data_IF_782742705373
#
_entry.id   IF_782742705373
#
_cell.length_a   1.000
_cell.length_b   1.000
_cell.length_c   1.000
_cell.angle_alpha   90.00
_cell.angle_beta   90.00
_cell.angle_gamma   90.00
#
_symmetry.space_group_name_H-M   'P 1'
#
loop_
_entity.id
_entity.type
_entity.pdbx_description
1 polymer ?
#
# COMPACT_ATOMS: atom_id res chain seq x y z
N UNK A 1 13.96 -3.03 14.48
CA UNK A 1 12.36 -3.50 13.97
C UNK A 1 12.10 -2.15 12.90
N UNK A 2 11.50 -2.65 12.13
CA UNK A 2 11.14 -1.19 10.94
C UNK A 2 9.61 -1.13 11.01
N UNK A 3 8.90 -0.49 11.48
CA UNK A 3 7.38 -0.18 11.50
C UNK A 3 7.14 0.86 9.92
N UNK A 4 6.13 0.60 9.53
CA UNK A 4 4.92 1.51 8.13
C UNK A 4 3.59 1.09 8.43
N UNK A 5 3.05 2.25 8.35
CA UNK A 5 1.58 2.51 8.54
C UNK A 5 1.20 3.44 6.97
N UNK A 6 0.23 2.45 6.34
CA UNK A 6 -0.43 2.96 4.95
C UNK A 6 -1.60 3.18 5.34
N UNK A 7 -2.34 4.56 6.15
CA UNK A 7 -3.37 4.57 6.00
C UNK A 7 -4.52 5.15 4.67
N UNK A 8 -5.71 4.25 4.46
CA UNK A 8 -6.38 4.71 3.57
C UNK A 8 -7.81 4.80 4.38
N UNK A 9 -8.67 4.24 3.16
CA UNK A 9 -10.48 4.16 3.70
C UNK A 9 -10.45 2.56 2.94
N UNK A 10 -11.32 1.82 3.82
CA UNK A 10 -12.02 0.55 3.51
C UNK A 10 -13.46 1.09 2.55
N UNK A 11 -13.43 0.20 1.12
CA UNK A 11 -14.53 0.48 -0.06
C UNK A 11 -15.29 -0.71 0.55
N UNK A 12 -17.24 -0.12 0.26
CA UNK A 12 -17.65 -1.41 0.49
C UNK A 12 -17.74 -2.52 -0.83
N UNK A 13 -16.81 -2.01 -1.89
CA UNK A 13 -16.96 -3.09 -2.95
C UNK A 13 -15.42 -3.38 -3.57
N UNK A 14 -15.20 -4.62 -3.56
CA UNK A 14 -13.52 -4.30 -4.61
C UNK A 14 -13.46 -4.13 -5.74
N UNK A 15 -12.24 -3.29 -5.96
CA UNK A 15 -12.04 -2.38 -7.34
C UNK A 15 -10.34 -2.88 -7.40
N UNK A 16 -10.19 -3.23 -8.58
CA UNK A 16 -8.48 -4.06 -8.94
C UNK A 16 -8.54 -5.12 -9.19
N UNK A 17 -7.62 -5.66 -9.79
CA UNK A 17 -7.61 -7.11 -10.11
C UNK A 17 -6.05 -7.61 -9.43
N UNK A 18 -4.81 -6.78 -9.50
CA UNK A 18 -3.80 -7.13 -8.83
C UNK A 18 -3.99 -7.28 -7.43
N UNK A 19 -2.74 -7.41 -7.01
CA UNK A 19 -1.91 -7.39 -5.26
C UNK A 19 -2.96 -8.53 -5.18
N UNK A 20 -3.38 -8.90 -3.54
CA UNK A 20 -3.18 -9.77 -2.72
C UNK A 20 -4.36 -9.50 -1.71
N UNK A 21 -4.84 -10.35 -0.98
CA UNK A 21 -5.69 -9.78 0.52
C UNK A 21 -6.81 -9.19 0.62
N UNK A 22 -6.74 -7.65 1.01
CA UNK A 22 -7.47 -6.66 0.79
C UNK A 22 -7.29 -5.08 0.15
N UNK A 23 -6.20 -5.93 -0.72
CA UNK A 23 -5.43 -4.58 -1.81
C UNK A 23 -6.64 -4.25 -2.27
N UNK A 24 -7.94 -5.00 -3.18
CA UNK A 24 -8.96 -4.41 -3.90
C UNK A 24 -9.93 -3.28 -3.02
N UNK A 25 -9.63 -3.65 -1.94
CA UNK A 25 -10.44 -2.94 -0.96
C UNK A 25 -9.83 -1.87 -0.71
N UNK A 26 -8.68 -1.63 0.18
CA UNK A 26 -7.53 -0.15 0.68
C UNK A 26 -7.67 0.62 -0.37
N UNK A 27 -8.53 1.64 -0.28
CA UNK A 27 -8.31 3.15 -1.40
C UNK A 27 -7.84 4.29 -0.99
N UNK A 28 -6.73 4.66 -1.59
CA UNK A 28 -6.00 6.24 -1.35
C UNK A 28 -6.20 6.91 -2.19
N UNK A 29 -6.65 8.10 -1.55
CA UNK A 29 -6.94 9.05 -2.22
C UNK A 29 -5.89 9.70 -2.95
N UNK A 30 -4.46 10.04 -2.79
CA UNK A 30 -3.57 10.76 -3.05
C UNK A 30 -3.13 9.75 -4.70
N UNK A 31 -3.47 8.46 -4.73
CA UNK A 31 -3.25 8.16 -5.86
C UNK A 31 -4.51 7.28 -6.43
N UNK A 32 -5.50 7.93 -5.87
CA UNK A 32 -7.30 8.23 -6.58
C UNK A 32 -7.05 6.54 -7.19
N UNK A 33 -6.87 5.50 -6.55
CA UNK A 33 -6.76 4.06 -6.59
C UNK A 33 -7.16 3.10 -5.51
N UNK A 34 -6.98 1.95 -5.48
CA UNK A 34 -7.04 0.97 -4.43
C UNK A 34 -5.39 0.07 -4.58
N UNK A 35 -5.29 -0.38 -3.71
CA UNK A 35 -3.87 -0.98 -3.58
C UNK A 35 -3.78 -2.00 -4.68
N UNK A 36 -4.91 -2.91 -5.46
CA UNK A 36 -5.50 -3.35 -5.76
C UNK A 36 -5.09 -3.20 -7.63
N UNK A 37 -5.30 -2.11 -7.76
CA UNK A 37 -5.26 -0.72 -8.84
C UNK A 37 -3.72 -0.24 -9.16
N UNK A 38 -3.06 -0.50 -8.09
CA UNK A 38 -1.85 0.95 -8.25
C UNK A 38 -0.82 -0.70 -8.88
N UNK A 39 0.10 0.33 -9.51
CA UNK A 39 1.35 -0.53 -10.15
C UNK A 39 2.02 -0.88 -9.36
N UNK A 40 2.60 -1.78 -9.42
CA UNK A 40 3.62 -2.41 -8.09
C UNK A 40 5.07 -1.80 -7.82
N UNK A 41 5.53 -1.28 -8.48
CA UNK A 41 6.77 -0.35 -8.66
C UNK A 41 6.12 0.62 -8.18
N UNK A 42 4.84 1.31 -8.20
CA UNK A 42 4.62 2.71 -7.30
C UNK A 42 4.51 1.99 -5.79
N UNK A 43 3.34 0.69 -5.79
CA UNK A 43 3.58 0.26 -4.36
C UNK A 43 4.57 -0.38 -3.69
N UNK A 44 6.01 -0.59 -4.08
CA UNK A 44 6.97 -1.02 -3.51
C UNK A 44 7.59 0.53 -3.52
N UNK A 45 7.14 1.49 -3.29
CA UNK A 45 7.85 2.76 -3.23
C UNK A 45 7.40 3.26 -1.98
N UNK A 46 5.88 3.35 -2.15
CA UNK A 46 4.99 3.90 -0.94
C UNK A 46 4.01 3.34 0.07
N UNK A 47 4.29 1.64 -0.09
CA UNK A 47 3.21 1.01 0.46
C UNK A 47 3.60 1.33 1.99
N UNK A 48 3.01 0.54 3.39
CA UNK A 48 3.37 0.11 4.84
C UNK A 48 4.80 -1.14 4.81
N UNK A 49 4.65 -1.61 3.34
CA UNK A 49 5.91 -2.64 3.87
C UNK A 49 7.44 -1.55 3.26
N UNK A 50 6.87 -1.05 2.22
CA UNK A 50 8.21 0.09 1.59
C UNK A 50 8.59 1.19 3.05
N UNK A 51 7.97 1.46 3.59
CA UNK A 51 7.98 2.06 5.00
C UNK A 51 8.90 1.51 6.01
N UNK A 52 8.07 0.22 6.27
CA UNK A 52 8.89 -0.52 7.46
C UNK A 52 9.80 -0.97 6.65
N UNK A 53 10.60 -1.22 5.84
CA UNK A 53 11.88 -1.85 5.11
C UNK A 53 12.72 -0.30 5.13
N UNK A 54 12.35 0.66 4.56
CA UNK A 54 12.98 2.19 4.99
C UNK A 54 13.32 2.41 6.48
N UNK A 55 12.58 2.24 7.00
CA UNK A 55 12.71 2.90 8.44
C UNK A 55 13.48 1.30 9.37
N UNK A 56 13.58 0.40 8.71
CA UNK A 56 14.53 -0.71 9.34
C UNK A 56 16.11 -0.36 8.72
N UNK A 57 16.30 0.03 7.43
CA UNK A 57 17.48 0.21 6.69
C UNK A 57 17.77 1.34 7.72
N UNK A 58 17.23 2.54 7.42
CA UNK A 58 17.80 3.62 8.58
C UNK A 58 18.23 2.99 9.86
N UNK A 59 18.50 2.18 9.95
CA UNK A 59 18.86 1.79 11.75
C UNK A 59 19.90 1.62 11.44
N UNK A 60 20.81 1.54 10.33
CA UNK A 60 22.26 1.09 10.26
C UNK A 60 22.76 2.63 9.63
#
# INVERSE_FOLDING_TARGET
>A
VGLGKWCGEVLESPKGDGGFGYDPLMWFAEQNATAAEMDSVLKNKISHRAQALNALVAQF
#
